data_IF_871826698709
#
_entry.id   IF_871826698709
#
_cell.length_a   1.000
_cell.length_b   1.000
_cell.length_c   1.000
_cell.angle_alpha   90.00
_cell.angle_beta   90.00
_cell.angle_gamma   90.00
#
_symmetry.space_group_name_H-M   'P 1'
#
loop_
_entity.id
_entity.type
_entity.pdbx_description
1 polymer ?
#
# COMPACT_ATOMS: atom_id res chain seq x y z
N UNK A 1 13.98 -7.58 -4.50
CA UNK A 1 15.07 -8.11 -3.35
C UNK A 1 14.39 -8.80 -2.35
N UNK A 2 13.37 -9.16 -2.03
CA UNK A 2 13.29 -9.82 -0.98
C UNK A 2 12.92 -11.02 -1.10
N UNK A 3 11.69 -10.98 -2.81
CA UNK A 3 11.05 -11.70 -3.31
C UNK A 3 12.29 -12.84 -4.23
N UNK A 4 13.45 -12.15 -4.02
CA UNK A 4 14.67 -13.34 -4.92
C UNK A 4 15.23 -13.75 -3.69
N UNK A 5 15.56 -13.42 -3.12
CA UNK A 5 15.98 -14.00 -1.39
C UNK A 5 15.32 -14.99 -1.07
N UNK A 6 13.93 -15.19 -1.18
CA UNK A 6 13.15 -16.43 -1.38
C UNK A 6 13.00 -17.43 -1.95
N UNK A 7 13.67 -16.84 -3.10
CA UNK A 7 13.92 -18.16 -4.63
C UNK A 7 13.20 -18.06 -5.64
N UNK A 8 12.47 -17.05 -5.55
CA UNK A 8 10.97 -17.22 -6.60
C UNK A 8 11.47 -15.72 -7.12
N UNK A 9 11.22 -16.06 -8.73
CA UNK A 9 11.12 -15.42 -9.88
C UNK A 9 10.07 -13.74 -9.42
N UNK A 10 10.69 -12.58 -10.06
CA UNK A 10 9.75 -11.64 -9.66
C UNK A 10 9.54 -10.58 -11.23
N UNK A 11 8.64 -9.62 -11.06
CA UNK A 11 8.67 -9.02 -12.21
C UNK A 11 8.01 -7.37 -11.43
N UNK A 12 8.75 -6.61 -11.41
CA UNK A 12 8.10 -5.72 -10.73
C UNK A 12 7.74 -4.19 -12.00
N UNK A 13 6.57 -3.74 -11.97
CA UNK A 13 6.19 -2.53 -12.95
C UNK A 13 5.82 -1.47 -11.92
N UNK A 14 6.98 -0.42 -12.16
CA UNK A 14 6.30 0.84 -11.30
C UNK A 14 5.30 1.99 -12.19
N UNK A 15 4.32 2.41 -11.73
CA UNK A 15 3.80 2.63 -12.60
C UNK A 15 3.47 4.50 -11.76
N UNK A 16 3.88 5.29 -12.28
CA UNK A 16 4.17 6.72 -11.79
C UNK A 16 3.84 7.71 -12.74
N UNK A 17 2.37 8.60 -12.45
CA UNK A 17 2.29 9.66 -13.00
C UNK A 17 4.00 10.39 -13.86
N UNK A 18 3.40 10.42 -14.93
CA UNK A 18 4.43 11.46 -16.10
C UNK A 18 4.98 12.63 -15.23
N UNK A 19 4.57 13.31 -14.66
CA UNK A 19 4.19 14.63 -13.70
C UNK A 19 4.83 14.46 -12.42
N UNK A 20 6.07 14.57 -11.65
CA UNK A 20 5.87 14.72 -10.42
C UNK A 20 5.31 15.55 -9.41
N UNK A 21 4.47 16.15 -10.28
CA UNK A 21 3.34 17.00 -9.27
C UNK A 21 2.36 16.72 -10.37
N UNK A 22 1.24 16.87 -9.66
CA UNK A 22 -0.22 16.18 -10.24
C UNK A 22 -0.92 17.68 -11.21
N UNK A 23 -0.79 17.88 -11.88
CA UNK A 23 -1.26 19.33 -12.62
C UNK A 23 -2.88 19.81 -12.11
N UNK A 24 -2.74 20.98 -12.07
CA UNK A 24 -4.22 21.14 -11.26
C UNK A 24 -5.77 20.40 -12.19
N UNK A 25 -6.63 19.80 -11.30
CA UNK A 25 -7.80 19.51 -11.62
C UNK A 25 -7.44 17.94 -11.95
N UNK A 26 -6.21 17.32 -11.96
CA UNK A 26 -6.01 15.95 -12.07
C UNK A 26 -6.02 14.95 -10.75
N UNK A 27 -6.13 13.84 -10.75
CA UNK A 27 -6.43 12.71 -9.48
C UNK A 27 -5.11 12.67 -8.94
N UNK A 28 -4.47 12.76 -7.90
CA UNK A 28 -3.17 12.83 -7.29
C UNK A 28 -3.19 11.86 -6.11
N UNK A 29 -1.95 11.19 -5.83
CA UNK A 29 -1.79 10.16 -5.15
C UNK A 29 -2.05 8.46 -5.51
N UNK A 30 -1.97 8.11 -6.78
CA UNK A 30 -2.55 7.88 -7.74
C UNK A 30 -1.17 7.07 -8.36
N UNK A 31 0.23 6.90 -7.85
CA UNK A 31 1.18 6.41 -7.94
C UNK A 31 1.25 4.85 -7.14
N UNK A 32 1.49 3.86 -7.88
CA UNK A 32 0.87 2.40 -7.72
C UNK A 32 2.45 2.03 -8.22
N UNK A 33 2.51 0.40 -7.64
CA UNK A 33 3.75 -0.49 -7.86
C UNK A 33 2.81 -2.02 -7.85
N UNK A 34 3.09 -2.29 -8.94
CA UNK A 34 2.81 -3.62 -9.27
C UNK A 34 4.12 -4.94 -9.08
N UNK A 35 3.89 -5.60 -8.42
CA UNK A 35 4.95 -6.81 -8.21
C UNK A 35 4.12 -8.07 -8.59
N UNK A 36 4.71 -8.45 -9.43
CA UNK A 36 4.55 -10.11 -9.73
C UNK A 36 5.42 -10.76 -8.94
N UNK A 37 5.13 -12.15 -9.09
CA UNK A 37 5.97 -13.30 -7.87
C UNK A 37 5.33 -14.67 -8.41
N UNK A 38 6.46 -15.84 -8.89
CA UNK A 38 5.72 -16.97 -9.28
C UNK A 38 6.98 -17.77 -8.40
N UNK A 39 6.90 -19.57 -8.31
CA UNK A 39 7.90 -20.73 -8.47
C UNK A 39 8.32 -20.55 -9.41
N UNK A 40 7.54 -19.77 -10.65
CA UNK A 40 8.16 -20.50 -12.38
C UNK A 40 8.63 -19.21 -12.98
N UNK A 41 9.59 -19.25 -14.31
CA UNK A 41 9.92 -18.13 -14.55
C UNK A 41 8.63 -17.14 -15.04
N UNK A 42 8.77 -15.71 -14.82
CA UNK A 42 7.90 -14.83 -15.61
C UNK A 42 8.51 -14.30 -16.72
N UNK A 43 7.91 -15.01 -17.89
CA UNK A 43 7.98 -14.37 -18.64
C UNK A 43 7.46 -12.70 -19.49
N UNK A 44 6.24 -12.53 -18.80
CA UNK A 44 5.52 -11.22 -19.54
C UNK A 44 4.99 -11.30 -18.08
N UNK A 45 5.08 -9.31 -17.91
CA UNK A 45 3.79 -8.75 -16.59
C UNK A 45 2.48 -9.39 -16.47
N UNK A 46 1.58 -9.23 -15.93
CA UNK A 46 0.48 -9.70 -15.81
C UNK A 46 -0.20 -8.85 -16.13
N UNK A 47 -2.05 -8.97 -16.94
CA UNK A 47 -2.58 -7.63 -17.59
C UNK A 47 -3.43 -7.17 -15.98
N UNK A 48 -3.76 -8.32 -15.36
CA UNK A 48 -4.44 -7.76 -14.37
C UNK A 48 -3.62 -8.24 -12.79
N UNK A 49 -4.36 -8.07 -11.68
CA UNK A 49 -3.74 -8.27 -10.55
C UNK A 49 -4.53 -8.80 -9.26
N UNK A 50 -4.22 -10.16 -8.95
CA UNK A 50 -4.97 -10.98 -7.75
C UNK A 50 -5.17 -9.68 -6.25
N UNK A 51 -4.28 -9.10 -5.87
CA UNK A 51 -4.80 -8.32 -4.85
C UNK A 51 -3.94 -6.93 -5.25
N UNK A 52 -4.82 -5.97 -4.21
CA UNK A 52 -4.27 -4.32 -4.60
C UNK A 52 -4.54 -4.25 -2.97
N UNK A 53 -3.57 -3.11 -2.53
CA UNK A 53 -3.36 -2.55 -1.66
C UNK A 53 -3.91 -0.67 -2.16
N UNK A 54 -5.01 -0.91 -1.74
CA UNK A 54 -5.15 0.97 -2.20
C UNK A 54 -5.19 1.80 -0.75
N UNK A 55 -3.90 2.86 -0.51
CA UNK A 55 -3.63 3.45 0.36
C UNK A 55 -4.58 4.78 0.43
N UNK A 56 -5.50 5.08 -0.34
CA UNK A 56 -6.26 6.42 -0.73
C UNK A 56 -7.36 6.06 -1.71
N UNK A 57 -8.28 7.08 -1.20
CA UNK A 57 -9.71 6.82 -2.50
C UNK A 57 -9.28 6.98 -3.94
N UNK A 58 -7.58 7.51 -4.13
CA UNK A 58 -7.45 7.97 -5.96
C UNK A 58 -6.90 6.89 -6.40
N UNK A 59 -5.86 6.42 -5.36
CA UNK A 59 -5.19 4.78 -5.71
C UNK A 59 -6.42 3.71 -6.44
N UNK A 60 -6.94 3.60 -5.06
CA UNK A 60 -8.39 2.56 -5.33
C UNK A 60 -8.86 2.99 -7.16
N UNK A 61 -9.27 4.31 -6.97
CA UNK A 61 -10.44 4.57 -8.14
C UNK A 61 -9.94 4.24 -9.70
N UNK A 62 -8.42 4.85 -9.58
CA UNK A 62 -7.00 4.72 -11.11
C UNK A 62 -7.34 2.94 -11.13
N UNK A 63 -7.16 2.31 -10.26
CA UNK A 63 -6.60 0.73 -10.32
C UNK A 63 -7.38 -0.44 -10.23
N UNK A 64 -8.47 0.12 -9.84
CA UNK A 64 -9.54 -0.95 -9.60
C UNK A 64 -9.86 -1.59 -10.82
N UNK A 65 -9.91 -1.10 -12.08
CA UNK A 65 -10.12 -1.59 -12.65
C UNK A 65 -8.83 -2.97 -13.59
N UNK A 66 -7.35 -2.93 -13.07
CA UNK A 66 -6.24 -3.63 -12.92
C UNK A 66 -7.14 -5.22 -12.13
N UNK A 67 -7.55 -4.93 -10.97
CA UNK A 67 -7.89 -5.85 -10.55
C UNK A 67 -9.25 -7.29 -10.78
N UNK A 68 -8.82 -8.46 -10.93
CA UNK A 68 -9.17 -9.68 -11.55
C UNK A 68 -10.64 -10.01 -10.26
N UNK A 69 -11.59 -10.22 -11.02
CA UNK A 69 -13.25 -10.52 -10.79
C UNK A 69 -13.05 -11.48 -9.39
N UNK A 70 -13.33 -10.92 -8.05
CA UNK A 70 -12.93 -11.62 -6.95
C UNK A 70 -11.84 -11.89 -6.58
N UNK A 71 -10.83 -11.05 -6.87
CA UNK A 71 -9.40 -10.74 -6.07
C UNK A 71 -10.36 -9.70 -4.96
N UNK A 72 -8.64 -9.74 -4.06
CA UNK A 72 -8.52 -8.81 -2.92
C UNK A 72 -8.15 -7.75 -3.07
N UNK A 73 -8.95 -6.56 -2.13
CA UNK A 73 -8.59 -5.30 -2.34
C UNK A 73 -8.33 -5.13 -0.67
N UNK A 74 -7.11 -4.75 -0.56
CA UNK A 74 -7.24 -3.71 0.92
C UNK A 74 -6.75 -2.58 0.97
N UNK A 75 -7.94 -1.95 1.82
CA UNK A 75 -7.97 -0.34 1.72
C UNK A 75 -7.82 0.73 2.83
N UNK A 76 -6.75 1.55 3.14
CA UNK A 76 -7.02 1.93 4.45
C UNK A 76 -8.07 2.92 4.22
N UNK A 77 -9.23 2.80 5.16
CA UNK A 77 -10.60 3.27 5.54
C UNK A 77 -10.49 4.15 6.19
N UNK A 78 -9.46 4.90 6.88
CA UNK A 78 -8.96 6.11 7.27
C UNK A 78 -9.04 6.75 6.08
N UNK A 79 -8.58 6.78 5.18
CA UNK A 79 -8.67 7.28 3.92
C UNK A 79 -9.76 7.78 3.38
N UNK A 80 -10.36 6.80 3.46
CA UNK A 80 -11.76 7.09 3.06
C UNK A 80 -12.91 8.07 3.29
N UNK A 81 -12.61 9.61 3.73
CA UNK A 81 -13.61 10.27 4.05
C UNK A 81 -14.19 10.72 3.29
N UNK A 82 -15.40 11.51 3.49
CA UNK A 82 -15.89 12.51 2.34
C UNK A 82 -15.24 13.51 1.33
N UNK A 83 -14.42 14.12 2.46
CA UNK A 83 -13.57 15.05 1.69
C UNK A 83 -12.41 14.90 1.05
N UNK A 84 -11.72 13.65 0.75
CA UNK A 84 -10.61 12.18 0.30
C UNK A 84 -12.09 12.04 -1.05
N UNK A 85 -12.94 11.69 -0.53
CA UNK A 85 -13.79 10.84 -2.22
C UNK A 85 -14.06 12.29 -3.08
N UNK A 86 -14.65 13.70 -2.26
CA UNK A 86 -14.84 14.32 -3.08
C UNK A 86 -13.92 14.82 -4.26
N UNK A 87 -12.44 14.91 -2.93
CA UNK A 87 -11.28 14.86 -4.38
C UNK A 87 -11.07 14.21 -5.22
N UNK A 88 -11.47 13.06 -5.28
CA UNK A 88 -11.31 12.20 -6.01
C UNK A 88 -11.94 11.91 -7.09
N UNK A 89 -13.16 13.00 -7.17
CA UNK A 89 -14.56 12.85 -7.73
C UNK A 89 -15.98 12.04 -7.84
N UNK A 90 -16.02 11.49 -6.16
CA UNK A 90 -16.88 10.75 -6.38
C UNK A 90 -18.07 11.60 -5.54
N UNK A 91 -19.02 11.37 -6.11
CA UNK A 91 -20.62 11.96 -5.56
C UNK A 91 -20.38 12.50 -4.11
N UNK A 92 -21.08 13.11 -3.70
CA UNK A 92 -21.07 13.79 -2.36
C UNK A 92 -21.65 12.29 -1.06
N UNK A 93 -22.31 11.44 -1.43
CA UNK A 93 -23.30 11.03 -0.56
C UNK A 93 -22.53 9.53 -0.86
N UNK A 94 -21.69 9.41 -2.19
CA UNK A 94 -20.91 7.51 -2.70
C UNK A 94 -19.58 7.53 -2.12
N UNK A 95 -19.82 6.64 -1.39
CA UNK A 95 -18.60 5.75 -0.35
C UNK A 95 -18.35 4.56 -1.03
N UNK A 96 -17.44 4.06 -2.05
CA UNK A 96 -17.26 2.82 -2.33
C UNK A 96 -16.60 1.66 -1.85
N UNK A 97 -16.37 1.98 -0.29
CA UNK A 97 -16.77 0.76 0.41
C UNK A 97 -18.09 0.39 0.95
N UNK A 98 -19.07 1.01 0.20
CA UNK A 98 -20.50 0.81 0.93
C UNK A 98 -21.29 0.19 -0.21
N UNK A 99 -20.84 0.53 -1.08
CA UNK A 99 -21.45 -0.09 -2.89
C UNK A 99 -21.35 -1.53 -2.21
N UNK A 100 -22.39 -2.02 -2.85
CA UNK A 100 -22.83 -3.65 -2.77
C UNK A 100 -22.78 -4.60 -3.69
N UNK A 101 -22.10 -3.50 -5.04
CA UNK A 101 -21.70 -4.41 -6.30
C UNK A 101 -20.64 -4.37 -6.16
N UNK A 102 -19.59 -3.40 -5.58
CA UNK A 102 -18.23 -3.61 -5.35
C UNK A 102 -17.91 -4.58 -4.24
N UNK A 103 -18.86 -5.24 -3.16
CA UNK A 103 -18.66 -5.70 -2.20
C UNK A 103 -18.93 -7.17 -2.61
N UNK A 104 -19.79 -7.43 -3.69
CA UNK A 104 -19.93 -8.55 -4.32
C UNK A 104 -19.12 -8.70 -5.71
N UNK A 105 -18.39 -8.14 -5.86
CA UNK A 105 -17.68 -8.28 -7.15
C UNK A 105 -16.24 -8.85 -6.57
N UNK A 106 -15.44 -8.07 -5.56
CA UNK A 106 -14.09 -8.01 -4.44
C UNK A 106 -14.38 -8.16 -3.52
N UNK A 107 -13.04 -8.75 -3.07
CA UNK A 107 -12.91 -9.02 -1.44
C UNK A 107 -12.41 -8.17 -0.67
N UNK A 108 -12.97 -6.76 -0.55
CA UNK A 108 -12.64 -5.65 0.07
C UNK A 108 -12.68 -5.67 1.74
N UNK A 109 -11.26 -6.11 2.05
CA UNK A 109 -10.95 -5.50 3.49
C UNK A 109 -10.56 -4.45 3.73
N UNK A 110 -11.33 -4.32 4.60
CA UNK A 110 -11.66 -2.80 5.38
C UNK A 110 -9.97 -2.77 6.79
N UNK A 111 -9.26 -1.68 6.41
CA UNK A 111 -8.39 -1.81 7.54
C UNK A 111 -8.30 -0.37 7.47
N UNK A 112 -8.40 0.01 9.21
CA UNK A 112 -8.21 1.30 10.08
C UNK A 112 -6.53 1.47 9.96
N UNK A 113 -5.78 1.93 8.80
CA UNK A 113 -4.10 1.26 8.73
C UNK A 113 -3.14 2.46 9.04
N UNK A 114 -3.93 3.90 9.00
CA UNK A 114 -3.57 4.94 9.26
C UNK A 114 -3.37 5.33 11.05
N UNK A 115 -4.86 4.95 11.52
CA UNK A 115 -4.63 5.03 13.45
C UNK A 115 -3.95 3.86 14.15
N UNK A 116 -3.97 2.57 13.41
CA UNK A 116 -3.29 1.33 13.70
C UNK A 116 -1.58 1.61 13.61
N UNK A 117 -0.91 2.25 12.87
CA UNK A 117 -0.09 2.55 12.43
C UNK A 117 0.34 3.30 13.63
N UNK A 118 -0.44 4.75 14.37
CA UNK A 118 -0.11 5.17 14.98
C UNK A 118 -0.39 4.34 16.34
N UNK A 119 -1.27 3.71 17.12
CA UNK A 119 -1.04 3.01 18.11
C UNK A 119 0.03 1.71 18.09
N UNK A 120 0.33 1.66 17.34
CA UNK A 120 1.94 0.94 17.14
C UNK A 120 2.78 1.21 17.46
N UNK A 121 3.14 2.68 17.18
CA UNK A 121 4.00 3.77 17.04
C UNK A 121 4.40 4.49 18.34
N UNK A 122 2.91 4.56 18.70
CA UNK A 122 3.11 5.92 20.18
C UNK A 122 3.48 4.93 20.99
N UNK A 123 4.90 5.51 21.55
CA UNK A 123 5.46 5.26 22.87
C UNK A 123 5.35 6.08 23.64
N UNK A 124 5.27 6.03 24.83
CA UNK A 124 4.90 7.23 25.84
C UNK A 124 6.48 8.30 26.83
N UNK A 125 7.66 6.67 25.78
CA UNK A 125 9.09 7.63 26.30
C UNK A 125 9.83 8.25 25.42
N UNK A 126 9.12 8.34 23.74
CA UNK A 126 9.88 8.61 22.75
C UNK A 126 9.41 9.85 21.85
N UNK A 127 10.74 10.86 21.90
CA UNK A 127 9.97 11.91 21.17
C UNK A 127 9.68 11.76 19.91
N UNK A 128 8.98 11.15 19.00
CA UNK A 128 8.45 10.62 17.85
C UNK A 128 7.47 11.71 17.15
N UNK A 129 8.02 12.17 16.38
CA UNK A 129 7.03 13.61 15.16
C UNK A 129 5.54 11.98 14.81
N UNK A 130 4.67 12.90 15.04
CA UNK A 130 2.96 12.65 14.38
C UNK A 130 3.76 12.16 12.55
N UNK A 131 4.33 13.43 11.93
CA UNK A 131 4.91 12.93 10.71
C UNK A 131 5.73 11.66 10.06
N UNK A 132 6.50 11.15 11.20
CA UNK A 132 7.02 9.99 10.75
C UNK A 132 6.39 8.94 10.93
N UNK A 133 5.67 9.10 12.00
CA UNK A 133 4.74 7.81 12.42
C UNK A 133 4.27 7.89 11.34
N UNK A 134 3.41 8.74 10.55
CA UNK A 134 2.29 8.93 9.25
C UNK A 134 2.86 8.24 8.06
N UNK A 135 4.71 7.97 8.13
CA UNK A 135 5.46 7.88 7.01
C UNK A 135 5.48 6.32 6.80
N UNK A 136 5.20 5.82 8.49
CA UNK A 136 5.34 4.21 8.48
C UNK A 136 3.93 3.12 8.10
N UNK A 137 2.97 3.99 7.59
CA UNK A 137 1.97 3.25 6.85
C UNK A 137 2.13 2.65 5.93
N UNK A 138 3.18 2.59 5.03
CA UNK A 138 3.68 1.60 3.84
C UNK A 138 4.00 0.75 4.46
N UNK A 139 4.96 0.69 5.73
CA UNK A 139 5.64 -0.38 5.97
C UNK A 139 4.50 -1.59 6.98
N UNK A 140 3.65 -0.97 7.67
CA UNK A 140 2.38 -0.84 7.97
C UNK A 140 1.56 -1.98 7.19
N UNK A 141 1.11 -2.02 5.93
CA UNK A 141 0.73 -2.18 4.36
C UNK A 141 1.61 -3.48 3.93
N UNK A 142 3.22 -3.11 3.75
CA UNK A 142 3.85 -3.94 3.69
C UNK A 142 3.43 -5.51 4.51
N UNK A 143 3.66 -5.13 5.71
CA UNK A 143 3.70 -6.59 6.94
C UNK A 143 1.63 -7.10 6.36
N UNK A 144 1.04 -6.27 6.01
CA UNK A 144 -0.28 -6.84 6.06
C UNK A 144 -0.09 -8.07 4.76
N UNK A 145 0.63 -7.37 3.98
CA UNK A 145 0.72 -8.02 2.20
C UNK A 145 1.79 -9.00 2.89
N UNK A 146 3.11 -9.48 3.26
CA UNK A 146 3.81 -10.41 3.80
C UNK A 146 2.82 -11.39 4.49
N UNK A 147 2.10 -11.14 5.12
CA UNK A 147 1.17 -12.16 6.10
C UNK A 147 0.37 -12.54 5.14
N UNK A 148 -0.46 -12.02 4.24
CA UNK A 148 -1.61 -12.45 3.58
C UNK A 148 -0.80 -13.33 2.33
N UNK A 149 0.48 -13.36 2.21
CA UNK A 149 1.08 -14.43 1.03
C UNK A 149 2.06 -15.04 2.19
N UNK A 150 2.08 -15.09 3.19
CA UNK A 150 3.09 -16.40 3.90
C UNK A 150 4.20 -15.90 3.43
N UNK A 151 4.48 -14.55 3.52
CA UNK A 151 6.21 -14.75 3.45
C UNK A 151 6.77 -14.15 4.61
N UNK A 152 8.08 -14.78 5.18
CA UNK A 152 9.09 -14.26 5.87
C UNK A 152 9.02 -13.06 5.67
N UNK A 153 8.83 -12.01 7.51
CA UNK A 153 9.06 -10.80 7.39
C UNK A 153 10.74 -10.56 7.83
N UNK A 154 11.48 -11.52 8.61
CA UNK A 154 12.86 -10.94 8.85
C UNK A 154 13.63 -10.76 7.55
N UNK A 155 13.30 -10.73 6.37
CA UNK A 155 14.59 -10.42 5.57
C UNK A 155 14.51 -9.20 5.06
N UNK A 156 13.12 -9.10 5.36
CA UNK A 156 12.23 -7.38 4.86
C UNK A 156 12.60 -6.51 6.13
N UNK A 157 12.82 -6.59 7.77
CA UNK A 157 12.93 -6.49 8.73
C UNK A 157 14.22 -5.88 8.51
N UNK A 158 15.43 -6.83 7.62
CA UNK A 158 16.72 -6.73 7.95
C UNK A 158 17.04 -5.35 7.04
N UNK A 159 16.34 -5.37 5.51
CA UNK A 159 16.63 -4.50 4.47
C UNK A 159 15.71 -3.40 5.31
N UNK A 160 14.71 -3.40 5.76
CA UNK A 160 14.38 -1.71 6.66
C UNK A 160 15.53 -0.92 7.16
N UNK A 161 16.16 -1.66 8.33
CA UNK A 161 17.52 -1.68 9.00
C UNK A 161 18.24 -1.18 8.49
N UNK A 162 18.96 -2.03 7.19
CA UNK A 162 20.16 -1.56 6.47
C UNK A 162 19.81 -0.06 5.98
N UNK A 163 18.47 -0.04 4.79
CA UNK A 163 18.33 1.43 3.86
C UNK A 163 18.29 2.33 5.38
N UNK A 164 17.50 2.58 6.14
CA UNK A 164 16.90 3.60 6.90
C UNK A 164 18.10 3.81 7.56
N UNK A 165 18.84 2.94 8.69
CA UNK A 165 19.79 3.12 9.67
C UNK A 165 21.06 3.30 8.89
N UNK A 166 21.41 2.58 7.79
CA UNK A 166 22.88 2.70 7.46
C UNK A 166 23.12 3.50 6.01
N UNK A 167 22.39 3.33 5.14
CA UNK A 167 22.12 4.43 4.01
C UNK A 167 21.80 5.67 4.15
N UNK A 168 20.29 5.54 4.09
CA UNK A 168 19.50 6.91 4.99
C UNK A 168 20.39 7.67 6.37
N UNK A 169 21.24 6.93 7.29
CA UNK A 169 20.99 7.96 8.38
C UNK A 169 20.30 8.23 9.09
N UNK A 170 19.18 7.00 9.15
CA UNK A 170 17.87 7.72 9.61
C UNK A 170 17.44 6.37 11.24
N UNK A 171 18.20 5.80 12.23
CA UNK A 171 17.94 5.52 12.58
C UNK A 171 16.95 4.74 13.82
N UNK A 172 16.26 6.31 13.79
CA UNK A 172 14.90 6.34 14.64
C UNK A 172 13.55 5.68 13.69
N UNK A 173 13.64 5.82 12.15
CA UNK A 173 12.84 5.98 10.99
C UNK A 173 13.71 4.44 11.01
N UNK A 174 14.49 3.51 10.64
CA UNK A 174 14.80 2.36 11.13
C UNK A 174 14.00 1.48 11.94
N UNK A 175 14.20 1.98 13.18
CA UNK A 175 13.58 1.43 14.52
C UNK A 175 12.09 1.46 13.87
N UNK A 176 11.28 2.22 14.02
CA UNK A 176 9.76 2.63 13.78
C UNK A 176 9.37 1.77 12.64
N UNK A 177 10.19 1.54 11.48
CA UNK A 177 9.21 0.47 10.41
C UNK A 177 10.09 -1.11 10.43
N UNK A 178 10.54 -1.29 11.51
CA UNK A 178 11.29 -3.11 11.86
C UNK A 178 10.21 -3.43 12.84
#
# INVERSE_FOLDING_TARGET
>A
DIVALAGNDFATAPDFPAEIRAPRGTLFGVSGYQVQFASTEIHTPGDAVNAMVAMNPAGFRSNLEYVEQGGIIIVNEDEFTTANLKKCGYEEDYNPLKDDVLNSSYKICKVPMSRLTRESLVREDEDVSVKDIDRCRNMFALGIVSWLFSREIEPTIEKIVEYFGVVKKQPVIAQLNS
#
